data_IF_614732743017
#
_entry.id   IF_614732743017
#
_cell.length_a   1.000
_cell.length_b   1.000
_cell.length_c   1.000
_cell.angle_alpha   90.00
_cell.angle_beta   90.00
_cell.angle_gamma   90.00
#
_symmetry.space_group_name_H-M   'P 1'
#
loop_
_entity.id
_entity.type
_entity.pdbx_description
1 polymer ?
#
# COMPACT_ATOMS: atom_id res chain seq x y z
N UNK A 1 56.61 -59.15 -57.19
CA UNK A 1 57.80 -58.57 -57.36
C UNK A 1 58.18 -56.99 -57.46
N UNK A 2 58.96 -56.98 -56.63
CA UNK A 2 59.95 -55.24 -56.80
C UNK A 2 59.21 -54.09 -57.08
N UNK A 3 59.24 -53.15 -55.22
CA UNK A 3 59.39 -51.77 -55.31
C UNK A 3 59.57 -50.92 -56.78
N UNK A 4 58.73 -49.94 -56.73
CA UNK A 4 59.34 -48.26 -57.37
C UNK A 4 59.05 -47.38 -57.15
N UNK A 5 59.64 -46.39 -55.92
CA UNK A 5 58.91 -44.96 -55.44
C UNK A 5 59.30 -44.03 -56.66
N UNK A 6 58.75 -43.09 -56.36
CA UNK A 6 58.89 -41.78 -56.80
C UNK A 6 57.33 -40.70 -56.12
N UNK A 7 57.70 -40.19 -55.54
CA UNK A 7 58.45 -38.83 -54.98
C UNK A 7 58.13 -37.61 -56.46
N UNK A 8 56.94 -36.84 -55.88
CA UNK A 8 56.36 -35.84 -56.10
C UNK A 8 55.89 -34.70 -55.23
N UNK A 9 56.15 -33.68 -55.60
CA UNK A 9 56.23 -32.11 -54.74
C UNK A 9 55.02 -32.10 -54.50
N UNK A 10 54.92 -31.50 -53.20
CA UNK A 10 53.79 -31.00 -52.44
C UNK A 10 54.11 -29.49 -52.82
N UNK A 11 53.14 -28.42 -53.59
CA UNK A 11 53.75 -27.14 -53.68
C UNK A 11 52.34 -26.54 -52.93
N UNK A 12 52.50 -25.89 -51.56
CA UNK A 12 51.70 -25.39 -50.83
C UNK A 12 51.47 -23.99 -51.59
N UNK A 13 49.93 -23.80 -52.04
CA UNK A 13 49.06 -22.54 -52.50
C UNK A 13 48.52 -22.19 -50.72
N UNK A 14 48.87 -21.16 -50.14
CA UNK A 14 48.28 -20.40 -48.74
C UNK A 14 47.60 -19.59 -49.36
N UNK A 15 46.21 -19.85 -49.45
CA UNK A 15 45.42 -18.90 -49.15
C UNK A 15 44.85 -17.90 -48.09
N UNK A 16 45.51 -16.77 -48.05
CA UNK A 16 45.43 -15.95 -46.97
C UNK A 16 43.64 -15.68 -47.14
N UNK A 17 42.80 -16.42 -46.11
CA UNK A 17 41.54 -15.86 -46.20
C UNK A 17 41.55 -14.62 -45.41
N UNK A 18 41.07 -13.12 -45.79
CA UNK A 18 40.66 -12.08 -44.92
C UNK A 18 39.52 -11.97 -44.42
N UNK A 19 39.29 -12.82 -43.38
CA UNK A 19 37.92 -11.97 -42.32
C UNK A 19 37.96 -11.24 -42.68
N UNK A 20 36.94 -10.21 -43.69
CA UNK A 20 36.24 -8.90 -42.73
C UNK A 20 36.06 -8.48 -41.74
N UNK A 21 36.54 -8.22 -40.32
CA UNK A 21 35.61 -8.38 -39.41
C UNK A 21 34.46 -6.83 -39.92
N UNK A 22 33.08 -7.17 -39.84
CA UNK A 22 32.29 -6.14 -40.49
C UNK A 22 31.94 -5.45 -38.96
N UNK A 23 32.50 -3.59 -39.12
CA UNK A 23 32.51 -2.46 -37.97
C UNK A 23 31.08 -2.31 -37.49
N UNK A 24 31.03 -2.46 -36.58
CA UNK A 24 29.96 -2.79 -35.60
C UNK A 24 29.44 -0.86 -35.66
N UNK A 25 28.78 -1.18 -36.57
CA UNK A 25 28.04 0.58 -35.97
C UNK A 25 27.99 0.90 -34.24
N UNK A 26 28.61 1.73 -33.96
CA UNK A 26 28.37 2.53 -32.74
C UNK A 26 27.57 3.36 -32.33
N UNK A 27 27.20 4.59 -33.67
CA UNK A 27 26.16 5.42 -33.33
C UNK A 27 24.94 5.25 -32.89
N UNK A 28 24.80 6.70 -32.16
CA UNK A 28 23.27 6.14 -31.22
C UNK A 28 22.68 7.79 -32.01
N UNK A 29 21.47 6.61 -32.56
CA UNK A 29 20.53 7.72 -33.00
C UNK A 29 19.54 8.48 -32.69
N UNK A 30 18.84 9.74 -32.98
CA UNK A 30 17.92 10.66 -32.74
C UNK A 30 16.56 9.62 -33.37
N UNK A 31 16.71 9.70 -34.85
CA UNK A 31 15.49 9.46 -35.61
C UNK A 31 16.19 8.23 -36.99
N UNK A 32 15.22 7.64 -37.42
CA UNK A 32 15.23 6.51 -37.87
C UNK A 32 14.24 5.64 -38.81
N UNK A 33 14.71 5.52 -40.25
CA UNK A 33 13.47 5.03 -40.59
C UNK A 33 12.16 3.99 -40.57
N UNK A 34 12.84 3.35 -39.42
CA UNK A 34 12.01 2.57 -38.71
C UNK A 34 11.73 2.66 -37.20
N UNK A 35 11.47 3.39 -36.22
CA UNK A 35 11.25 3.66 -35.14
C UNK A 35 11.19 2.77 -33.98
N UNK A 36 11.92 2.15 -33.09
CA UNK A 36 11.77 0.98 -31.71
C UNK A 36 10.73 1.02 -31.34
N UNK A 37 10.15 -0.49 -31.16
CA UNK A 37 8.97 -0.07 -29.72
C UNK A 37 8.95 -1.25 -29.16
N UNK A 38 8.29 -1.21 -27.89
CA UNK A 38 8.15 -2.46 -27.11
C UNK A 38 7.37 -3.49 -27.26
N UNK A 39 7.70 -4.51 -27.56
CA UNK A 39 7.05 -6.14 -27.81
C UNK A 39 6.11 -6.57 -26.66
N UNK A 40 5.00 -5.67 -26.83
CA UNK A 40 3.75 -5.76 -25.65
C UNK A 40 2.80 -6.79 -26.25
N UNK A 41 2.40 -7.97 -25.83
CA UNK A 41 1.89 -8.77 -26.34
C UNK A 41 0.23 -8.37 -26.49
N UNK A 42 -0.27 -7.36 -25.93
CA UNK A 42 -1.20 -6.69 -26.17
C UNK A 42 -1.08 -6.24 -27.90
N UNK A 43 -0.35 -5.81 -28.62
CA UNK A 43 -0.23 -5.56 -29.52
C UNK A 43 0.69 -6.10 -30.83
N UNK A 44 0.50 -7.36 -30.38
CA UNK A 44 1.48 -8.10 -31.64
C UNK A 44 0.79 -7.72 -33.05
N UNK A 45 1.46 -8.05 -33.51
CA UNK A 45 1.31 -7.40 -35.37
C UNK A 45 -0.01 -8.96 -35.40
N UNK A 46 0.25 -10.36 -34.98
CA UNK A 46 -0.34 -11.49 -35.91
C UNK A 46 -1.77 -10.85 -34.63
N UNK A 47 -2.23 -10.43 -33.53
CA UNK A 47 -3.60 -10.32 -33.06
C UNK A 47 -4.14 -9.32 -34.00
N UNK A 48 -3.81 -8.26 -34.41
CA UNK A 48 -4.13 -6.95 -35.15
C UNK A 48 -4.04 -6.94 -36.74
N UNK A 49 -4.85 -8.14 -37.40
CA UNK A 49 -4.94 -8.28 -39.29
C UNK A 49 -5.07 -6.81 -39.62
N UNK A 50 -4.21 -6.38 -40.29
CA UNK A 50 -4.25 -5.22 -41.45
C UNK A 50 -3.60 -4.03 -40.50
N UNK A 51 -3.05 -4.03 -39.45
CA UNK A 51 -2.37 -2.74 -38.80
C UNK A 51 -1.41 -2.31 -39.43
N UNK A 52 -0.89 -1.46 -39.67
CA UNK A 52 0.35 -0.55 -39.95
C UNK A 52 0.86 -0.94 -38.85
N UNK A 53 2.71 -0.97 -39.67
CA UNK A 53 3.98 -0.53 -38.37
C UNK A 53 3.26 0.30 -37.54
N UNK A 54 3.15 1.87 -37.83
CA UNK A 54 2.86 2.76 -37.32
C UNK A 54 2.04 2.29 -36.03
N UNK A 55 1.02 1.64 -36.31
CA UNK A 55 -0.45 1.73 -35.50
C UNK A 55 -0.06 0.39 -34.47
N UNK A 56 0.80 -0.17 -34.96
CA UNK A 56 1.55 -1.12 -33.95
C UNK A 56 2.58 -0.56 -32.83
N UNK A 57 3.43 0.62 -33.23
CA UNK A 57 4.18 1.26 -32.26
C UNK A 57 3.41 2.07 -31.63
N UNK A 58 2.51 2.73 -31.95
CA UNK A 58 1.64 3.66 -31.20
C UNK A 58 0.69 2.81 -30.15
N UNK A 59 0.00 1.76 -30.50
CA UNK A 59 -0.28 0.66 -29.59
C UNK A 59 0.38 0.19 -28.42
N UNK A 60 1.83 -0.01 -28.77
CA UNK A 60 2.84 -0.55 -27.87
C UNK A 60 3.35 0.93 -26.81
N UNK A 61 3.66 1.86 -27.17
CA UNK A 61 3.68 3.06 -26.66
C UNK A 61 2.92 3.33 -25.41
N UNK A 62 1.35 3.60 -26.02
CA UNK A 62 0.44 3.83 -25.53
C UNK A 62 0.39 2.64 -23.95
N UNK A 63 0.45 0.98 -24.60
CA UNK A 63 0.21 0.20 -23.53
C UNK A 63 1.52 0.74 -22.44
N UNK A 64 2.69 1.15 -22.82
CA UNK A 64 3.80 0.92 -22.35
C UNK A 64 3.73 2.20 -21.40
N UNK A 65 3.41 3.10 -21.59
CA UNK A 65 2.94 4.29 -20.48
C UNK A 65 1.65 3.76 -19.84
N UNK A 66 0.64 3.37 -19.88
CA UNK A 66 -0.29 2.63 -18.62
C UNK A 66 0.18 1.61 -17.98
N UNK A 67 1.56 0.62 -18.38
CA UNK A 67 1.94 0.17 -17.82
C UNK A 67 2.98 0.55 -16.72
N UNK A 68 3.69 1.55 -17.26
CA UNK A 68 4.30 2.06 -16.28
C UNK A 68 3.96 3.11 -15.22
N UNK A 69 2.53 4.05 -15.65
CA UNK A 69 1.82 4.61 -15.13
C UNK A 69 0.73 3.67 -13.52
N UNK A 70 0.80 2.77 -13.89
CA UNK A 70 0.15 1.27 -12.77
C UNK A 70 1.49 1.17 -12.15
N UNK A 71 2.42 1.04 -12.14
CA UNK A 71 3.91 0.46 -11.31
C UNK A 71 4.45 1.47 -10.88
N UNK A 72 4.68 2.96 -11.10
CA UNK A 72 4.74 4.11 -10.48
C UNK A 72 4.31 4.20 -9.17
N UNK A 73 5.20 4.29 -7.68
CA UNK A 73 4.63 4.56 -7.25
C UNK A 73 5.01 6.25 -6.58
N UNK A 74 4.11 7.18 -6.22
CA UNK A 74 4.33 7.96 -6.28
C UNK A 74 5.21 8.28 -5.03
N UNK A 75 6.54 8.97 -4.57
CA UNK A 75 7.31 8.97 -3.85
C UNK A 75 6.43 9.96 -2.44
N UNK A 76 6.63 9.51 -1.41
CA UNK A 76 5.97 10.27 -0.05
C UNK A 76 6.65 11.74 0.36
N UNK A 77 7.72 12.06 -0.17
CA UNK A 77 8.42 13.82 -0.48
C UNK A 77 7.59 14.24 -1.17
N UNK A 78 7.31 13.61 -2.55
CA UNK A 78 6.60 14.34 -3.54
C UNK A 78 4.87 14.39 -2.99
N UNK A 79 4.31 14.00 -2.31
CA UNK A 79 2.85 13.76 -1.96
C UNK A 79 3.51 15.17 -0.73
N UNK A 80 3.94 15.05 -0.01
CA UNK A 80 4.13 16.01 0.94
C UNK A 80 4.51 17.29 0.32
N UNK A 81 4.83 17.45 -0.50
CA UNK A 81 5.71 18.97 -1.20
C UNK A 81 4.64 19.69 -2.36
N UNK A 82 3.73 18.59 -2.59
CA UNK A 82 2.91 18.90 -3.84
C UNK A 82 3.36 18.96 -4.87
N UNK A 83 4.15 18.03 -5.11
CA UNK A 83 5.45 17.96 -6.28
C UNK A 83 4.50 17.34 -7.72
N UNK A 84 4.35 17.63 -8.53
CA UNK A 84 3.56 17.51 -9.92
C UNK A 84 4.20 17.72 -11.14
N UNK A 85 4.32 16.80 -11.73
CA UNK A 85 4.77 17.66 -13.46
C UNK A 85 4.62 16.27 -14.01
N UNK A 86 5.82 16.51 -15.05
CA UNK A 86 6.58 15.34 -15.58
C UNK A 86 7.67 15.47 -15.78
N UNK A 87 8.20 13.49 -15.51
CA UNK A 87 9.91 13.67 -15.62
C UNK A 87 10.13 12.94 -16.36
N UNK A 88 11.27 13.17 -17.76
CA UNK A 88 11.60 12.41 -18.80
C UNK A 88 12.71 11.88 -18.91
N UNK A 89 12.47 10.45 -19.25
CA UNK A 89 13.76 9.43 -18.94
C UNK A 89 13.98 9.16 -20.10
N UNK A 90 15.11 9.31 -20.78
CA UNK A 90 16.15 8.88 -21.86
C UNK A 90 16.81 7.81 -21.77
N UNK A 91 16.73 6.79 -22.56
CA UNK A 91 17.38 5.16 -22.58
C UNK A 91 17.94 4.98 -24.12
N UNK A 92 18.74 4.13 -24.23
CA UNK A 92 18.72 3.70 -25.93
C UNK A 92 18.08 1.96 -25.99
N UNK A 93 18.04 2.13 -27.19
CA UNK A 93 17.21 1.19 -27.97
C UNK A 93 18.25 0.21 -28.39
N UNK A 94 19.04 -1.25 -27.81
CA UNK A 94 19.89 -1.65 -28.95
C UNK A 94 19.81 -2.41 -29.91
N UNK A 95 20.41 -3.09 -31.01
CA UNK A 95 20.43 -3.63 -31.74
C UNK A 95 19.39 -4.84 -31.65
N UNK A 96 19.88 -5.17 -30.36
CA UNK A 96 19.59 -6.58 -29.95
C UNK A 96 18.12 -6.49 -29.30
N UNK A 97 16.95 -5.49 -29.30
CA UNK A 97 15.92 -5.22 -28.58
C UNK A 97 16.25 -4.90 -27.18
N UNK A 98 17.19 -4.77 -26.28
CA UNK A 98 17.29 -4.29 -24.99
C UNK A 98 17.72 -2.90 -24.76
N UNK A 99 17.07 -2.46 -23.47
CA UNK A 99 17.45 -1.30 -23.07
C UNK A 99 18.38 -1.06 -22.36
N UNK A 100 19.75 -0.06 -22.89
CA UNK A 100 20.62 0.47 -22.12
C UNK A 100 20.88 1.79 -21.35
N UNK A 101 21.89 2.68 -21.03
CA UNK A 101 22.00 3.76 -20.65
C UNK A 101 20.90 4.56 -20.40
N UNK A 102 19.79 4.57 -19.34
CA UNK A 102 18.98 5.16 -18.59
C UNK A 102 19.51 6.88 -18.13
N UNK A 103 19.41 7.52 -18.55
CA UNK A 103 19.82 8.79 -18.37
C UNK A 103 18.15 9.44 -17.90
N UNK A 104 18.16 10.59 -16.80
CA UNK A 104 16.84 11.95 -16.12
C UNK A 104 17.48 12.97 -17.16
N UNK A 105 16.34 13.02 -18.21
CA UNK A 105 16.31 14.21 -19.01
C UNK A 105 15.91 15.29 -18.56
N UNK A 106 14.53 15.50 -17.39
CA UNK A 106 13.71 15.94 -17.00
C UNK A 106 13.55 15.52 -15.68
N UNK A 107 13.80 16.40 -14.48
CA UNK A 107 13.24 15.45 -12.89
C UNK A 107 12.35 16.82 -12.23
N UNK A 108 11.76 16.62 -11.90
CA UNK A 108 10.44 17.23 -10.85
C UNK A 108 10.83 17.23 -9.99
N UNK A 109 12.06 16.59 -8.84
CA UNK A 109 12.52 17.06 -7.81
C UNK A 109 11.84 15.72 -6.77
N UNK A 110 11.80 15.20 -5.61
CA UNK A 110 11.17 14.99 -4.18
C UNK A 110 10.93 12.88 -4.75
N UNK A 111 12.34 12.64 -5.33
CA UNK A 111 12.76 11.33 -5.72
C UNK A 111 11.51 10.60 -6.90
N UNK A 112 11.52 11.84 -8.23
CA UNK A 112 10.30 11.15 -9.38
C UNK A 112 10.84 11.19 -9.89
N UNK A 113 12.48 11.69 -9.83
CA UNK A 113 13.05 10.89 -11.26
C UNK A 113 13.97 9.46 -10.43
N UNK A 114 14.42 9.43 -9.67
CA UNK A 114 14.47 7.67 -9.12
C UNK A 114 13.82 6.79 -9.59
N UNK A 115 12.39 6.91 -8.83
CA UNK A 115 11.52 6.17 -9.69
C UNK A 115 11.22 5.81 -10.66
N UNK A 116 11.40 7.06 -11.31
CA UNK A 116 11.13 6.68 -13.01
C UNK A 116 12.17 6.35 -13.79
N UNK A 117 13.21 6.34 -12.96
CA UNK A 117 14.38 5.51 -13.21
C UNK A 117 14.59 3.34 -13.14
N UNK A 118 13.81 3.95 -11.35
CA UNK A 118 13.78 2.69 -10.82
C UNK A 118 12.42 1.35 -11.81
N UNK A 119 11.69 2.07 -12.32
CA UNK A 119 10.63 1.14 -12.95
C UNK A 119 11.20 0.71 -14.52
N UNK A 120 11.57 1.78 -15.21
CA UNK A 120 12.04 1.70 -16.63
C UNK A 120 13.43 0.49 -16.43
N UNK A 121 13.94 0.38 -15.22
CA UNK A 121 15.47 -0.92 -15.04
C UNK A 121 14.78 -1.70 -14.51
N UNK A 122 13.60 -1.58 -13.71
CA UNK A 122 13.03 -3.12 -13.47
C UNK A 122 12.53 -3.63 -14.45
N UNK A 123 11.61 -2.95 -15.96
CA UNK A 123 10.97 -3.77 -17.26
C UNK A 123 12.18 -4.22 -17.93
N UNK A 124 13.89 -3.30 -17.99
CA UNK A 124 14.49 -4.51 -18.35
C UNK A 124 15.02 -5.40 -17.55
N UNK A 125 14.65 -5.36 -16.59
CA UNK A 125 15.61 -6.78 -15.62
C UNK A 125 14.35 -7.41 -16.04
N UNK A 126 12.89 -7.31 -16.00
CA UNK A 126 12.21 -8.46 -16.01
C UNK A 126 12.23 -8.83 -17.64
N UNK A 127 12.88 -8.11 -18.57
CA UNK A 127 12.99 -8.95 -19.70
C UNK A 127 11.99 -8.54 -21.09
N UNK A 128 11.71 -7.29 -20.94
CA UNK A 128 10.82 -6.19 -22.06
C UNK A 128 11.57 -6.10 -23.35
N UNK A 129 11.37 -6.92 -24.03
CA UNK A 129 11.91 -6.72 -25.35
C UNK A 129 11.34 -5.72 -26.30
N UNK A 130 11.97 -5.06 -27.00
CA UNK A 130 12.53 -3.78 -28.26
C UNK A 130 12.47 -4.24 -29.19
N UNK A 131 11.44 -4.16 -30.22
CA UNK A 131 11.29 -3.96 -31.74
C UNK A 131 12.35 -3.00 -31.45
N UNK A 132 13.82 -3.45 -32.38
CA UNK A 132 14.61 -2.35 -32.69
C UNK A 132 14.70 -1.09 -33.59
N UNK A 133 15.14 -0.38 -33.89
CA UNK A 133 15.04 0.72 -34.81
C UNK A 133 15.84 -0.22 -36.27
N UNK A 134 15.28 0.48 -37.18
CA UNK A 134 15.86 0.05 -38.58
C UNK A 134 16.35 1.25 -39.64
N UNK A 135 17.30 1.23 -40.16
CA UNK A 135 17.45 2.06 -41.11
C UNK A 135 18.09 0.98 -42.23
N UNK A 136 17.01 1.53 -43.87
CA UNK A 136 17.73 0.19 -44.77
C UNK A 136 17.00 -1.03 -43.91
N UNK A 137 18.37 -2.16 -44.34
CA UNK A 137 18.66 -3.22 -43.76
C UNK A 137 18.64 -3.73 -42.42
N UNK A 138 19.68 -2.77 -41.85
CA UNK A 138 20.60 -2.45 -40.77
C UNK A 138 19.78 -2.21 -38.73
N UNK A 139 19.76 -2.88 -38.16
CA UNK A 139 19.37 -2.51 -37.32
C UNK A 139 20.55 -1.85 -36.31
N UNK A 140 19.75 -0.44 -35.98
CA UNK A 140 20.73 0.24 -35.22
C UNK A 140 20.42 1.07 -33.97
N UNK A 141 21.13 1.34 -33.14
CA UNK A 141 21.44 1.50 -32.01
C UNK A 141 20.41 3.37 -32.17
N UNK A 142 18.89 3.41 -31.32
CA UNK A 142 18.16 4.54 -31.37
C UNK A 142 18.20 5.26 -30.00
N UNK A 143 18.39 6.65 -29.53
CA UNK A 143 17.61 7.19 -28.69
C UNK A 143 15.92 7.12 -28.18
N UNK A 144 15.56 6.63 -27.13
CA UNK A 144 14.28 6.81 -26.92
C UNK A 144 14.26 7.47 -25.71
N UNK A 145 12.93 8.38 -25.77
CA UNK A 145 12.68 9.32 -24.21
C UNK A 145 11.34 9.11 -23.84
N UNK A 146 10.81 8.63 -22.36
CA UNK A 146 9.57 8.08 -22.07
C UNK A 146 9.03 9.78 -20.79
N UNK A 147 7.78 10.21 -21.45
CA UNK A 147 7.78 11.23 -20.30
C UNK A 147 7.00 10.20 -19.30
N UNK A 148 7.06 10.69 -18.04
CA UNK A 148 6.03 9.70 -17.22
C UNK A 148 5.44 10.97 -16.06
N UNK A 149 4.19 11.08 -16.27
CA UNK A 149 3.39 12.08 -15.51
C UNK A 149 3.41 11.38 -13.99
N UNK A 150 3.41 12.60 -13.45
CA UNK A 150 2.60 12.39 -12.00
C UNK A 150 2.08 13.28 -11.46
N UNK A 151 0.89 12.92 -11.23
CA UNK A 151 -0.60 13.84 -11.03
C UNK A 151 -0.78 13.32 -9.40
N UNK A 152 -0.93 14.25 -8.65
CA UNK A 152 -1.57 14.14 -7.27
C UNK A 152 -3.14 13.65 -7.73
N UNK A 153 -3.59 12.44 -7.92
CA UNK A 153 -5.23 12.53 -7.72
C UNK A 153 -5.31 12.84 -6.33
N UNK A 154 -5.96 14.33 -5.88
CA UNK A 154 -6.83 14.40 -4.44
C UNK A 154 -7.32 13.05 -4.45
N UNK A 155 -7.22 12.73 -2.89
CA UNK A 155 -7.55 11.59 -2.76
C UNK A 155 -9.12 12.22 -2.24
N UNK A 156 -10.09 11.99 -2.96
CA UNK A 156 -11.81 12.25 -3.26
C UNK A 156 -11.84 12.62 -1.35
N UNK A 157 -12.39 13.39 -1.26
CA UNK A 157 -12.71 13.59 0.38
C UNK A 157 -14.55 12.46 0.54
N UNK A 158 -13.85 11.25 0.29
CA UNK A 158 -15.01 10.36 0.46
C UNK A 158 -14.43 9.45 -0.52
N UNK A 159 -15.04 8.41 -0.12
CA UNK A 159 -15.06 6.88 -0.58
C UNK A 159 -16.14 6.28 -0.92
N UNK A 160 -16.42 5.11 -2.13
CA UNK A 160 -18.02 5.14 -2.23
C UNK A 160 -17.88 3.42 -1.65
N UNK A 161 -18.55 2.60 -0.70
CA UNK A 161 -18.58 1.66 -0.38
C UNK A 161 -19.10 0.33 -1.14
N UNK A 162 -19.46 -0.65 -0.95
CA UNK A 162 -19.04 -1.28 -1.86
C UNK A 162 -20.97 -1.84 -2.34
N UNK A 163 -21.90 -1.41 -1.33
CA UNK A 163 -23.73 -1.32 -1.68
C UNK A 163 -23.45 0.21 -2.46
N UNK A 164 -22.63 1.23 -2.04
CA UNK A 164 -22.99 2.60 -3.56
C UNK A 164 -23.10 3.67 -2.95
N UNK A 165 -23.07 3.19 -1.55
CA UNK A 165 -22.86 4.73 -0.41
C UNK A 165 -21.82 5.94 -0.27
N UNK A 166 -21.63 6.57 -0.19
CA UNK A 166 -20.92 7.97 -0.43
C UNK A 166 -20.59 8.30 1.32
N UNK A 167 -19.02 7.71 1.44
CA UNK A 167 -18.63 8.15 3.38
C UNK A 167 -17.39 9.17 3.04
N UNK A 168 -17.71 10.17 3.87
CA UNK A 168 -16.53 11.31 3.81
C UNK A 168 -15.65 10.60 4.76
N UNK A 169 -14.69 11.21 4.18
CA UNK A 169 -13.25 10.50 5.29
C UNK A 169 -12.37 12.50 5.77
N UNK A 170 -13.15 13.62 5.20
CA UNK A 170 -12.73 14.82 5.30
C UNK A 170 -14.23 15.47 4.95
N UNK A 171 -14.16 16.17 6.54
CA UNK A 171 -15.49 16.95 6.40
C UNK A 171 -15.05 18.43 7.50
N UNK A 172 -15.88 19.19 7.02
CA UNK A 172 -15.70 20.74 7.43
C UNK A 172 -16.01 20.43 8.80
N UNK A 173 -16.41 20.18 9.27
CA UNK A 173 -17.15 19.37 10.70
C UNK A 173 -17.53 18.54 10.72
N UNK A 174 -17.33 17.40 11.63
CA UNK A 174 -17.63 15.98 11.78
C UNK A 174 -19.11 16.18 13.12
N UNK A 175 -19.24 15.16 12.76
CA UNK A 175 -20.85 14.49 13.57
C UNK A 175 -21.30 14.80 14.93
N UNK A 176 -21.70 15.49 15.41
CA UNK A 176 -21.69 15.42 16.73
C UNK A 176 -22.81 15.29 17.41
N UNK A 177 -22.93 14.46 19.17
CA UNK A 177 -23.75 14.14 19.47
C UNK A 177 -24.47 15.28 20.25
N UNK A 178 -26.08 15.23 19.88
CA UNK A 178 -26.97 16.02 20.60
C UNK A 178 -26.35 16.20 22.64
N UNK A 179 -26.24 17.53 22.88
CA UNK A 179 -25.70 17.67 24.39
C UNK A 179 -23.83 17.23 24.33
N UNK A 180 -23.30 17.40 23.07
CA UNK A 180 -21.94 17.03 22.81
C UNK A 180 -21.58 15.82 23.85
N UNK A 181 -19.96 15.78 23.88
CA UNK A 181 -19.45 14.17 24.34
C UNK A 181 -19.75 14.17 25.48
N UNK A 182 -20.16 14.60 26.69
CA UNK A 182 -20.18 14.71 27.77
C UNK A 182 -21.85 14.12 27.86
N UNK A 183 -22.78 13.95 27.35
CA UNK A 183 -24.16 13.91 26.78
C UNK A 183 -24.28 12.54 26.05
N UNK A 184 -23.26 12.29 25.03
CA UNK A 184 -22.85 10.51 24.75
C UNK A 184 -22.32 9.64 26.17
N UNK A 185 -21.29 10.52 27.03
CA UNK A 185 -20.79 9.46 27.73
C UNK A 185 -21.93 9.45 29.00
N UNK A 186 -22.33 10.44 29.27
CA UNK A 186 -23.42 9.86 30.19
C UNK A 186 -24.58 9.33 30.08
N UNK A 187 -25.21 9.11 28.23
CA UNK A 187 -25.94 7.93 28.05
C UNK A 187 -25.44 7.01 27.80
N UNK A 188 -24.00 6.70 27.59
CA UNK A 188 -23.65 5.06 27.52
C UNK A 188 -23.58 4.12 28.71
N UNK A 189 -23.02 5.48 29.87
CA UNK A 189 -23.02 4.79 31.31
C UNK A 189 -23.94 4.60 31.65
N UNK A 190 -25.20 5.69 31.75
CA UNK A 190 -26.36 5.44 32.53
C UNK A 190 -27.46 4.04 32.08
N UNK A 191 -27.34 3.40 30.63
CA UNK A 191 -28.07 2.74 29.52
C UNK A 191 -27.01 1.29 29.35
N UNK A 192 -25.90 1.26 29.65
CA UNK A 192 -24.83 0.05 29.47
C UNK A 192 -25.60 -0.78 30.54
N UNK A 193 -25.74 -2.01 30.16
CA UNK A 193 -26.10 -3.49 31.06
C UNK A 193 -24.66 -4.41 30.69
N UNK A 194 -24.17 -4.46 31.92
CA UNK A 194 -22.89 -5.65 31.97
C UNK A 194 -23.99 -6.83 32.23
N UNK A 195 -23.45 -8.16 30.94
CA UNK A 195 -23.91 -8.53 31.17
C UNK A 195 -24.52 -9.80 32.25
N UNK A 196 -25.42 -10.35 32.52
CA UNK A 196 -26.26 -10.94 33.78
C UNK A 196 -24.95 -12.37 34.40
N UNK A 197 -25.06 -13.03 32.85
CA UNK A 197 -24.24 -13.95 33.41
C UNK A 197 -22.92 -13.79 33.04
N UNK A 198 -22.16 -13.03 33.36
CA UNK A 198 -20.90 -12.53 33.50
C UNK A 198 -20.22 -11.84 34.77
N UNK A 199 -21.31 -11.09 35.41
CA UNK A 199 -21.43 -10.20 36.93
C UNK A 199 -19.86 -10.81 37.77
N UNK A 200 -19.58 -12.00 37.63
CA UNK A 200 -18.86 -12.70 38.88
C UNK A 200 -17.69 -12.88 37.96
N UNK A 201 -17.27 -12.61 36.40
CA UNK A 201 -16.51 -12.59 35.73
C UNK A 201 -15.22 -12.03 36.03
N UNK A 202 -15.59 -10.65 36.67
CA UNK A 202 -14.55 -9.14 36.35
C UNK A 202 -14.28 -8.99 34.84
N UNK A 203 -14.67 -9.44 33.92
CA UNK A 203 -13.94 -9.13 32.62
C UNK A 203 -14.38 -8.14 32.60
N UNK A 204 -13.23 -7.18 32.25
CA UNK A 204 -12.75 -5.58 31.81
C UNK A 204 -12.61 -5.74 30.56
N UNK A 205 -13.23 -4.44 29.89
CA UNK A 205 -12.96 -4.27 28.70
C UNK A 205 -13.40 -3.34 27.64
N UNK A 206 -13.25 -2.90 26.63
CA UNK A 206 -13.26 -2.06 25.88
C UNK A 206 -13.72 -3.08 24.52
N UNK A 207 -14.79 -2.65 24.10
CA UNK A 207 -15.42 -3.00 22.79
C UNK A 207 -15.56 -1.70 21.64
N UNK A 208 -14.85 -1.93 20.37
CA UNK A 208 -14.90 -0.03 19.60
C UNK A 208 -15.89 -0.32 18.78
N UNK A 209 -16.41 0.24 18.17
CA UNK A 209 -17.23 0.15 17.16
C UNK A 209 -17.07 1.54 15.79
N UNK A 210 -17.13 0.87 14.32
CA UNK A 210 -16.83 2.01 13.99
C UNK A 210 -18.83 2.11 13.55
N UNK A 211 -19.41 3.56 13.81
CA UNK A 211 -20.83 3.95 13.43
C UNK A 211 -20.50 4.72 12.12
N UNK A 212 -21.36 4.66 10.99
CA UNK A 212 -21.61 5.33 10.32
C UNK A 212 -22.99 6.52 10.84
N UNK A 213 -22.93 7.76 10.87
CA UNK A 213 -23.70 8.37 10.89
C UNK A 213 -23.88 9.19 9.18
N UNK A 214 -25.18 8.40 9.01
CA UNK A 214 -25.74 9.04 7.75
C UNK A 214 -25.82 10.53 7.34
N UNK A 215 -26.29 11.49 6.25
CA UNK A 215 -26.51 12.54 6.46
C UNK A 215 -27.88 12.92 6.77
N UNK A 216 -29.25 12.08 7.20
CA UNK A 216 -30.38 11.94 7.44
C UNK A 216 -30.32 11.94 9.24
N UNK A 217 -28.99 11.76 9.75
CA UNK A 217 -28.70 11.11 11.52
C UNK A 217 -29.06 9.97 11.65
N UNK A 218 -29.29 8.97 11.10
CA UNK A 218 -29.54 7.64 11.31
C UNK A 218 -28.02 7.18 11.39
N UNK A 219 -28.05 6.22 12.63
CA UNK A 219 -26.38 5.62 12.64
C UNK A 219 -26.76 4.01 12.47
N UNK A 220 -25.73 3.30 11.82
CA UNK A 220 -25.21 1.67 11.46
C UNK A 220 -24.05 1.56 11.78
N UNK A 221 -23.62 0.44 12.62
CA UNK A 221 -22.54 0.32 12.93
C UNK A 221 -21.89 -0.96 11.73
N UNK A 222 -21.09 -0.10 10.72
CA UNK A 222 -20.31 -0.76 10.24
C UNK A 222 -19.52 -1.90 10.16
N UNK A 223 -18.58 -1.73 11.67
CA UNK A 223 -17.68 -2.69 11.90
C UNK A 223 -17.78 -2.66 13.45
N UNK A 224 -17.23 -3.62 13.97
CA UNK A 224 -16.89 -3.70 15.49
C UNK A 224 -15.91 -4.95 15.72
N UNK A 225 -14.98 -4.26 16.85
CA UNK A 225 -13.72 -5.07 17.54
C UNK A 225 -13.98 -5.15 19.04
N UNK A 226 -13.79 -6.66 19.45
CA UNK A 226 -13.53 -6.59 21.06
C UNK A 226 -11.74 -6.98 20.88
N UNK A 227 -11.45 -5.65 21.34
CA UNK A 227 -10.18 -6.16 21.23
C UNK A 227 -9.73 -6.66 23.24
N UNK A 228 -10.41 -6.81 24.26
CA UNK A 228 -10.73 -6.90 25.15
C UNK A 228 -10.84 -8.42 25.16
N UNK A 229 -11.85 -9.15 24.18
CA UNK A 229 -12.02 -10.17 24.17
C UNK A 229 -13.27 -10.93 25.14
N UNK A 230 -13.96 -10.25 25.38
CA UNK A 230 -14.76 -9.91 26.55
C UNK A 230 -16.39 -11.23 25.86
N UNK A 231 -16.51 -11.33 24.88
CA UNK A 231 -17.28 -12.11 23.87
C UNK A 231 -18.70 -11.74 23.50
N UNK A 232 -19.44 -12.42 22.95
CA UNK A 232 -20.63 -11.84 22.38
C UNK A 232 -21.71 -11.58 22.79
N UNK A 233 -21.57 -11.82 24.16
CA UNK A 233 -23.08 -11.29 25.12
C UNK A 233 -22.70 -9.68 25.13
N UNK A 234 -21.10 -9.40 25.51
CA UNK A 234 -20.70 -8.10 25.82
C UNK A 234 -20.89 -7.58 24.00
N UNK A 235 -20.46 -7.81 23.07
CA UNK A 235 -21.04 -7.51 21.69
C UNK A 235 -22.58 -7.32 21.74
N UNK A 236 -22.71 -8.18 21.78
CA UNK A 236 -24.19 -7.66 21.73
C UNK A 236 -24.85 -6.79 22.16
N UNK A 237 -24.54 -5.93 23.79
CA UNK A 237 -24.67 -4.53 25.04
C UNK A 237 -23.99 -3.84 23.95
N UNK A 238 -22.60 -3.46 23.22
CA UNK A 238 -22.41 -2.54 22.69
C UNK A 238 -23.07 -2.54 21.31
N UNK A 239 -23.82 -3.12 20.02
CA UNK A 239 -24.27 -3.32 19.77
C UNK A 239 -25.63 -2.13 19.81
N UNK A 240 -26.42 -3.28 20.99
CA UNK A 240 -27.88 -2.17 21.08
C UNK A 240 -27.86 -0.66 21.75
N UNK A 241 -26.25 -0.31 22.26
CA UNK A 241 -26.22 0.75 22.88
C UNK A 241 -25.96 1.52 21.43
N UNK A 242 -25.32 1.13 20.62
CA UNK A 242 -24.81 2.09 19.27
C UNK A 242 -26.24 2.42 19.48
N UNK A 243 -26.92 1.13 18.68
CA UNK A 243 -28.00 1.66 17.67
C UNK A 243 -29.34 2.38 18.48
N UNK A 244 -29.23 2.92 20.42
CA UNK A 244 -30.00 3.87 20.78
C UNK A 244 -29.43 4.80 20.77
N UNK A 245 -28.00 5.34 20.55
CA UNK A 245 -28.19 6.62 19.70
C UNK A 245 -28.38 7.14 19.07
N UNK A 246 -29.45 6.56 18.10
CA UNK A 246 -29.93 6.91 16.93
C UNK A 246 -31.08 8.06 17.40
N UNK A 247 -31.21 9.02 16.61
CA UNK A 247 -31.60 10.52 16.74
C UNK A 247 -31.03 11.18 17.80
N UNK A 248 -29.89 11.04 18.39
CA UNK A 248 -29.33 12.14 19.00
C UNK A 248 -28.02 12.57 18.43
N UNK A 249 -27.93 12.27 17.03
CA UNK A 249 -27.48 12.70 16.16
C UNK A 249 -27.49 14.00 15.35
N UNK A 250 -26.15 14.59 15.35
CA UNK A 250 -26.20 15.52 14.13
C UNK A 250 -25.04 15.44 12.95
N UNK A 251 -25.68 15.03 11.65
CA UNK A 251 -24.68 14.82 10.91
C UNK A 251 -23.28 15.73 10.28
N UNK A 252 -22.23 15.54 9.86
CA UNK A 252 -21.04 15.93 9.89
C UNK A 252 -21.43 16.81 8.26
N UNK A 253 -20.90 18.06 8.45
CA UNK A 253 -21.38 18.85 7.72
C UNK A 253 -20.33 18.82 6.24
N UNK A 254 -20.15 18.90 4.91
CA UNK A 254 -19.14 18.95 4.27
C UNK A 254 -19.77 20.05 3.13
N UNK A 255 -18.81 21.10 2.50
CA UNK A 255 -19.30 22.11 1.50
C UNK A 255 -20.61 22.80 1.76
N UNK A 256 -20.76 23.09 3.27
CA UNK A 256 -22.37 23.55 3.92
C UNK A 256 -23.56 22.35 3.81
N UNK A 257 -23.27 21.43 3.34
CA UNK A 257 -24.24 20.32 2.85
C UNK A 257 -23.90 19.49 4.39
N UNK A 258 -25.35 18.81 4.58
CA UNK A 258 -25.06 17.36 5.36
C UNK A 258 -24.06 16.26 4.77
N UNK A 259 -23.55 15.80 5.08
CA UNK A 259 -23.09 14.64 4.84
C UNK A 259 -22.46 12.98 5.46
N UNK A 260 -22.45 12.19 4.95
CA UNK A 260 -22.51 10.60 6.32
C UNK A 260 -20.98 10.49 6.59
N UNK A 261 -20.71 10.05 7.51
CA UNK A 261 -18.86 10.00 7.49
C UNK A 261 -19.36 8.43 9.02
N UNK A 262 -17.67 8.05 8.96
CA UNK A 262 -18.19 7.05 10.14
C UNK A 262 -16.84 8.16 11.16
N UNK A 263 -17.77 7.48 12.78
CA UNK A 263 -17.01 8.31 13.82
C UNK A 263 -16.59 6.81 14.98
N UNK A 264 -15.74 6.47 15.32
CA UNK A 264 -16.10 5.68 16.45
C UNK A 264 -16.35 5.56 17.27
N UNK A 265 -17.33 4.74 18.45
CA UNK A 265 -17.73 4.75 19.45
C UNK A 265 -16.93 3.87 20.31
N UNK A 266 -16.41 4.05 21.64
CA UNK A 266 -16.12 3.43 22.84
C UNK A 266 -16.75 3.16 23.74
N UNK A 267 -17.10 1.08 24.28
CA UNK A 267 -18.23 1.24 25.09
C UNK A 267 -17.22 0.29 25.99
N UNK A 268 -16.64 1.07 27.40
CA UNK A 268 -16.19 0.17 28.44
C UNK A 268 -17.21 -0.90 29.43
N UNK A 269 -16.92 -1.71 30.13
CA UNK A 269 -17.35 -2.90 30.15
C UNK A 269 -16.65 -2.70 31.24
N UNK A 270 -17.42 -2.44 32.62
CA UNK A 270 -16.70 -2.92 33.72
C UNK A 270 -17.73 -3.17 35.09
N UNK A 271 -17.36 -4.48 35.93
CA UNK A 271 -18.61 -5.35 36.91
C UNK A 271 -18.64 -4.29 37.81
N UNK A 272 -19.61 -3.71 38.79
CA UNK A 272 -19.81 -3.34 39.71
C UNK A 272 -20.05 -3.91 41.03
N UNK A 273 -19.50 -5.20 40.43
CA UNK A 273 -19.36 -6.35 41.85
C UNK A 273 -18.49 -5.85 42.72
N UNK A 274 -18.57 -5.68 44.01
CA UNK A 274 -17.39 -5.56 44.78
C UNK A 274 -16.55 -6.37 44.99
N UNK A 275 -16.34 -7.57 44.45
CA UNK A 275 -15.14 -8.43 44.25
C UNK A 275 -14.01 -8.14 43.00
N UNK A 276 -14.89 -7.40 42.38
CA UNK A 276 -14.09 -7.34 40.92
C UNK A 276 -13.36 -6.00 40.72
N UNK A 277 -13.29 -5.15 42.06
CA UNK A 277 -12.67 -4.04 42.09
C UNK A 277 -10.82 -3.61 41.95
N UNK A 278 -10.55 -4.89 42.22
CA UNK A 278 -9.36 -5.22 41.95
C UNK A 278 -8.67 -5.47 40.59
N UNK A 279 -9.33 -6.46 39.93
CA UNK A 279 -9.25 -6.54 37.82
C UNK A 279 -10.09 -4.92 37.36
N UNK A 280 -10.71 -3.93 38.00
CA UNK A 280 -11.20 -2.40 37.55
C UNK A 280 -9.93 -1.68 37.38
N UNK A 281 -9.35 -1.61 38.95
CA UNK A 281 -7.99 -0.65 39.04
C UNK A 281 -6.53 -1.60 38.08
N UNK A 282 -6.61 -2.62 37.88
CA UNK A 282 -6.05 -3.19 36.82
C UNK A 282 -5.89 -2.72 35.72
N UNK A 283 -6.91 -2.90 35.27
CA UNK A 283 -6.83 -2.34 34.06
C UNK A 283 -7.45 -0.94 33.60
N UNK A 284 -7.46 -0.11 34.70
CA UNK A 284 -7.38 1.41 34.65
C UNK A 284 -6.04 1.51 34.54
N UNK A 285 -5.12 1.07 35.42
CA UNK A 285 -3.58 1.20 35.68
C UNK A 285 -3.20 1.03 34.36
N UNK A 286 -3.82 -0.34 33.54
CA UNK A 286 -3.51 -0.61 32.50
C UNK A 286 -3.57 0.61 30.95
N UNK A 287 -4.65 0.89 31.19
CA UNK A 287 -5.25 2.08 30.25
C UNK A 287 -4.56 3.59 30.27
N UNK A 288 -4.07 3.99 31.60
CA UNK A 288 -3.38 4.45 31.16
C UNK A 288 -2.03 4.90 30.74
N UNK A 289 -1.00 3.59 31.06
CA UNK A 289 0.03 3.03 30.58
C UNK A 289 -0.23 3.02 29.20
N UNK A 290 -1.29 2.55 28.89
CA UNK A 290 -1.36 2.68 26.91
C UNK A 290 -1.37 3.88 26.03
N UNK A 291 -2.32 4.46 27.24
CA UNK A 291 -2.64 6.49 26.64
C UNK A 291 -1.11 6.98 26.43
N UNK A 292 -0.41 6.72 27.74
CA UNK A 292 1.14 7.37 27.96
C UNK A 292 1.67 6.72 26.71
N UNK A 293 1.76 5.50 26.09
CA UNK A 293 2.97 4.89 24.96
C UNK A 293 2.10 5.35 23.66
N UNK A 294 0.69 5.80 23.47
CA UNK A 294 0.01 6.62 22.09
C UNK A 294 1.08 8.15 22.53
N UNK A 295 1.29 8.75 23.69
CA UNK A 295 1.18 10.28 23.16
C UNK A 295 2.82 10.27 22.69
N UNK A 296 3.64 8.99 23.73
CA UNK A 296 5.15 8.83 22.90
C UNK A 296 4.56 8.64 21.60
N UNK A 297 4.46 7.63 21.17
CA UNK A 297 4.04 7.12 19.51
C UNK A 297 3.78 8.24 18.66
N UNK A 298 2.83 9.22 19.02
CA UNK A 298 2.60 10.73 18.07
C UNK A 298 3.66 11.69 18.44
N UNK A 299 4.64 11.74 19.62
CA UNK A 299 5.53 12.50 20.09
C UNK A 299 7.32 12.11 18.57
N UNK A 300 6.86 10.84 18.21
CA UNK A 300 7.71 9.82 17.76
C UNK A 300 9.04 9.34 18.17
N UNK A 301 8.73 8.91 19.73
CA UNK A 301 9.10 8.49 20.70
C UNK A 301 9.07 7.18 20.88
N UNK A 302 9.63 6.49 19.78
CA UNK A 302 9.03 4.62 19.28
C UNK A 302 8.97 3.67 20.63
N UNK A 303 10.40 3.91 20.47
CA UNK A 303 11.23 3.23 22.30
C UNK A 303 10.45 3.43 23.64
N UNK A 304 10.11 4.43 23.56
CA UNK A 304 8.95 4.23 25.00
C UNK A 304 7.90 4.38 25.00
N UNK A 305 7.20 4.33 23.69
CA UNK A 305 5.83 3.82 23.36
C UNK A 305 5.67 2.70 23.82
N UNK A 306 7.25 1.93 23.27
CA UNK A 306 6.90 0.02 23.39
C UNK A 306 7.14 -0.16 24.36
N UNK A 307 7.85 0.81 25.51
CA UNK A 307 8.21 0.64 26.82
C UNK A 307 6.60 0.42 27.85
N UNK A 308 6.08 1.65 27.62
CA UNK A 308 4.98 2.05 27.98
C UNK A 308 3.29 0.80 27.45
N UNK A 309 3.58 0.50 26.23
CA UNK A 309 2.56 -0.39 25.89
C UNK A 309 2.92 -1.70 26.93
N UNK A 310 3.83 -1.93 26.49
CA UNK A 310 4.51 -3.35 27.67
C UNK A 310 4.44 -3.27 28.99
N UNK A 311 4.63 -2.12 29.57
CA UNK A 311 3.80 -2.16 31.01
C UNK A 311 2.21 -2.72 30.91
N UNK A 312 1.78 -1.95 30.02
CA UNK A 312 -0.06 -1.97 29.97
C UNK A 312 -0.24 -3.60 29.77
N UNK A 313 0.75 -4.33 28.80
CA UNK A 313 0.35 -5.75 28.33
C UNK A 313 0.89 -6.74 29.51
N UNK A 314 1.61 -5.98 30.26
CA UNK A 314 2.03 -6.81 31.34
C UNK A 314 1.07 -6.96 32.47
N UNK A 315 0.19 -5.93 32.55
CA UNK A 315 -0.95 -5.77 33.53
C UNK A 315 -2.21 -6.75 32.98
N UNK A 316 -2.60 -6.44 31.36
CA UNK A 316 -3.62 -6.73 30.52
C UNK A 316 -2.99 -8.01 29.46
N UNK A 317 -2.38 -8.94 29.44
CA UNK A 317 -1.78 -9.82 28.68
C UNK A 317 -2.65 -9.83 27.28
N UNK A 318 -3.90 -10.21 27.64
CA UNK A 318 -4.84 -10.05 26.36
C UNK A 318 -5.02 -9.51 25.29
N UNK A 319 -4.72 -7.98 25.65
CA UNK A 319 -5.51 -6.62 25.03
C UNK A 319 -4.80 -6.98 23.96
N UNK A 320 -5.64 -6.82 22.44
CA UNK A 320 -5.21 -7.00 21.30
C UNK A 320 -4.92 -5.90 20.47
N UNK A 321 -5.63 -4.46 21.45
CA UNK A 321 -5.48 -3.05 20.52
C UNK A 321 -4.01 -3.01 20.78
N UNK A 322 -3.30 -2.99 22.21
CA UNK A 322 -1.87 -2.39 22.74
C UNK A 322 -0.64 -3.87 22.37
N UNK A 323 -1.02 -4.96 22.02
CA UNK A 323 -0.24 -5.88 20.85
C UNK A 323 0.01 -5.05 19.47
N UNK A 324 -1.47 -4.54 19.08
CA UNK A 324 -1.48 -4.43 17.45
C UNK A 324 -0.45 -2.91 17.67
N UNK A 325 -0.77 -2.00 18.30
CA UNK A 325 -0.19 -0.55 18.62
C UNK A 325 1.38 -0.63 18.44
N UNK A 326 1.78 -1.75 19.60
CA UNK A 326 3.48 -2.09 20.21
C UNK A 326 3.60 -2.47 19.18
N UNK A 327 3.17 -3.97 18.15
CA UNK A 327 3.89 -4.22 16.98
C UNK A 327 4.03 -2.97 15.45
N UNK A 328 3.39 -2.70 16.01
CA UNK A 328 3.17 -0.99 14.31
C UNK A 328 4.38 -0.33 15.20
N UNK A 329 4.86 0.03 16.02
CA UNK A 329 6.08 0.74 16.70
C UNK A 329 7.13 -0.22 16.28
N UNK A 330 6.84 -1.57 16.45
CA UNK A 330 8.07 -2.54 16.47
C UNK A 330 8.46 -2.60 14.90
N UNK A 331 7.75 -2.73 13.94
CA UNK A 331 7.54 -2.46 12.36
C UNK A 331 8.27 -1.44 12.19
N UNK A 332 8.24 -0.27 12.81
CA UNK A 332 8.90 1.33 12.36
C UNK A 332 10.14 1.33 12.70
N UNK A 333 10.37 0.43 13.92
CA UNK A 333 11.78 0.50 14.03
C UNK A 333 12.34 -1.00 13.71
N UNK A 334 12.13 -1.56 12.41
CA UNK A 334 12.21 -2.63 11.66
C UNK A 334 12.54 -4.15 12.71
N UNK A 335 12.04 -4.22 13.89
CA UNK A 335 11.98 -5.13 14.92
C UNK A 335 11.35 -6.35 14.63
N UNK A 336 11.01 -6.49 13.55
CA UNK A 336 10.02 -7.36 12.44
C UNK A 336 9.82 -8.63 13.23
N UNK A 337 10.81 -9.60 13.82
CA UNK A 337 10.14 -11.19 15.04
C UNK A 337 9.55 -10.45 15.92
N UNK A 338 9.74 -9.39 16.89
CA UNK A 338 9.38 -9.03 18.17
C UNK A 338 7.76 -8.49 17.35
N UNK A 339 7.16 -7.79 16.47
CA UNK A 339 6.21 -7.46 16.06
C UNK A 339 5.34 -8.44 15.31
N UNK A 340 6.37 -9.66 14.49
CA UNK A 340 5.62 -10.79 14.35
C UNK A 340 4.76 -11.40 15.57
N UNK A 341 5.44 -11.69 17.11
CA UNK A 341 4.91 -12.49 17.77
C UNK A 341 3.72 -11.29 18.09
N UNK A 342 3.73 -10.15 18.55
CA UNK A 342 2.33 -9.41 18.71
C UNK A 342 1.25 -9.74 17.59
N UNK A 343 1.52 -9.79 16.60
CA UNK A 343 0.81 -9.78 15.63
C UNK A 343 0.42 -11.34 15.49
N UNK A 344 0.50 -12.28 15.98
CA UNK A 344 0.52 -14.03 16.06
C UNK A 344 -0.40 -13.75 17.29
N UNK A 345 -0.16 -13.10 18.16
CA UNK A 345 -1.25 -13.32 19.39
C UNK A 345 -2.66 -12.71 19.24
N UNK A 346 -2.35 -11.24 18.54
CA UNK A 346 -3.63 -10.61 17.80
C UNK A 346 -4.69 -11.68 16.88
N UNK A 347 -4.34 -12.30 16.10
CA UNK A 347 -4.68 -13.36 15.48
C UNK A 347 -4.73 -14.39 16.61
N UNK A 348 -4.42 -15.23 17.50
CA UNK A 348 -4.23 -16.16 18.12
C UNK A 348 -6.05 -15.98 19.09
N UNK A 349 -6.03 -14.24 19.61
CA UNK A 349 -6.92 -13.79 20.30
C UNK A 349 -8.26 -13.78 19.53
N UNK A 350 -8.05 -12.98 18.73
CA UNK A 350 -9.19 -12.75 17.81
C UNK A 350 -9.89 -13.46 16.19
N UNK A 351 -8.87 -13.87 15.98
CA UNK A 351 -9.34 -15.13 14.36
C UNK A 351 -9.65 -14.45 13.66
N UNK A 352 -9.49 -12.64 13.30
CA UNK A 352 -9.51 -12.01 12.52
C UNK A 352 -8.79 -11.73 11.56
N UNK A 353 -8.95 -10.83 10.40
CA UNK A 353 -7.58 -11.13 9.33
C UNK A 353 -7.17 -9.66 8.76
N UNK A 354 -7.87 -8.83 9.54
CA UNK A 354 -7.95 -7.14 8.71
C UNK A 354 -6.57 -6.57 8.71
N UNK A 355 -5.49 -7.12 9.62
CA UNK A 355 -4.52 -6.63 10.16
C UNK A 355 -2.94 -7.84 8.86
N UNK A 356 -3.70 -9.25 8.39
CA UNK A 356 -3.14 -9.82 7.54
C UNK A 356 -1.80 -9.34 6.63
N UNK A 357 -2.13 -8.67 6.18
CA UNK A 357 -0.99 -7.69 5.00
C UNK A 357 0.25 -7.21 6.28
N UNK A 358 -0.27 -6.38 7.25
CA UNK A 358 0.74 -6.05 8.12
C UNK A 358 1.79 -7.55 8.74
N UNK A 359 1.10 -8.49 9.13
CA UNK A 359 1.71 -9.41 9.98
C UNK A 359 1.99 -10.08 8.91
N UNK A 360 1.91 -10.44 7.41
CA UNK A 360 2.55 -10.88 6.83
C UNK A 360 3.83 -10.00 6.21
N UNK A 361 3.89 -8.47 6.33
CA UNK A 361 5.23 -8.00 6.50
C UNK A 361 5.75 -8.38 7.43
N UNK A 362 5.49 -7.83 8.99
CA UNK A 362 6.33 -8.11 10.13
C UNK A 362 6.86 -9.66 10.23
N UNK A 363 6.36 -10.60 9.04
CA UNK A 363 6.65 -12.59 9.81
C UNK A 363 7.62 -12.89 8.44
N UNK A 364 7.28 -12.29 6.97
CA UNK A 364 8.39 -12.04 6.37
C UNK A 364 8.12 -13.86 4.97
N UNK A 365 6.42 -13.56 5.15
CA UNK A 365 5.94 -14.61 4.16
C UNK A 365 4.33 -14.30 3.21
#
# INVERSE_FOLDING_TARGET
>A
MRKSLFTTLLVLSGALRLLAQAATDTAIYDVAEHMPYPLLKSCQPERHVGWTEDSIRRCAELQLLALLSQNIRYPEAARQNNTEGTVVVSFVVEPNGKMSNFKLLKDIGDGCGEESLRVLQALEEVGLQWQPARNGNSLVRMRQSIPLRFKLQEALPYYVTDQGDTLYTVVDAGPAYKGGFDSLVAFTMNRLKYPASYVDSCKTGVIEMSLVIWDDGAVEVDNQIDFSNLGSEFQWEALRLANRTEGYWIPAQYGGKPVSTTIPLRVLFKSSGKACAAANERFDRATLLAEEGAERFDQNDLEGAIAKWTEALNLQPGNTEWLYYRGSALINLSRREEACKDFNMVKQILGLTWFETIRKLACGW
#
